data_IF_589469281774
#
_entry.id   IF_589469281774
#
_cell.length_a   1.000
_cell.length_b   1.000
_cell.length_c   1.000
_cell.angle_alpha   90.00
_cell.angle_beta   90.00
_cell.angle_gamma   90.00
#
_symmetry.space_group_name_H-M   'P 1'
#
loop_
_entity.id
_entity.type
_entity.pdbx_description
1 polymer ?
#
# COMPACT_ATOMS: atom_id res chain seq x y z
N UNK A 1 3.49 21.62 -5.93
CA UNK A 1 4.21 20.47 -5.93
C UNK A 1 3.01 18.96 -6.15
N UNK A 2 3.82 17.85 -5.98
CA UNK A 2 2.71 16.28 -6.53
C UNK A 2 2.78 15.77 -5.57
N UNK A 3 1.57 15.80 -4.77
CA UNK A 3 1.27 14.32 -3.84
C UNK A 3 1.13 13.25 -4.31
N UNK A 4 2.13 12.09 -3.76
CA UNK A 4 1.52 10.81 -4.62
C UNK A 4 1.09 9.93 -3.01
N UNK A 5 -0.04 8.84 -3.81
CA UNK A 5 -0.55 8.24 -2.44
C UNK A 5 -0.57 7.17 -3.22
N UNK A 6 0.01 6.00 -2.77
CA UNK A 6 0.51 4.71 -2.91
C UNK A 6 -0.32 3.69 -2.20
N UNK A 7 -1.29 3.25 -3.20
CA UNK A 7 -1.54 1.72 -2.29
C UNK A 7 -0.74 0.65 -2.27
N UNK A 8 -0.31 0.33 -1.09
CA UNK A 8 0.63 -0.55 -0.63
C UNK A 8 0.28 -1.69 -0.43
N UNK A 9 -0.99 -1.85 -0.38
CA UNK A 9 -1.77 -3.19 -0.34
C UNK A 9 -1.36 -3.99 -1.57
N UNK A 10 -1.74 -3.39 -2.70
CA UNK A 10 -2.12 -4.11 -4.09
C UNK A 10 -0.45 -4.00 -4.38
N UNK A 11 0.10 -2.87 -3.84
CA UNK A 11 1.75 -3.48 -4.64
C UNK A 11 2.19 -4.51 -3.97
N UNK A 12 2.12 -4.51 -2.92
CA UNK A 12 2.64 -5.85 -2.27
C UNK A 12 2.12 -7.48 -2.62
N UNK A 13 0.85 -7.24 -3.48
CA UNK A 13 0.28 -8.41 -4.30
C UNK A 13 0.80 -8.22 -5.36
N UNK A 14 0.98 -7.33 -6.26
CA UNK A 14 1.62 -7.57 -7.62
C UNK A 14 2.85 -7.39 -7.19
N UNK A 15 3.88 -7.73 -5.79
CA UNK A 15 5.39 -8.00 -5.92
C UNK A 15 5.40 -9.43 -5.32
N UNK A 16 4.32 -9.77 -5.14
CA UNK A 16 4.19 -11.78 -4.84
C UNK A 16 3.67 -12.09 -5.62
N UNK A 17 2.73 -11.65 -6.70
CA UNK A 17 2.39 -12.67 -8.23
C UNK A 17 3.17 -12.14 -8.71
N UNK A 18 3.64 -11.31 -9.32
CA UNK A 18 4.35 -10.59 -10.28
C UNK A 18 6.10 -10.61 -10.58
N UNK A 19 6.32 -11.00 -9.54
CA UNK A 19 8.17 -11.39 -8.82
C UNK A 19 8.61 -13.19 -8.66
N UNK A 20 9.45 -13.89 -9.09
CA UNK A 20 10.28 -14.96 -8.89
C UNK A 20 10.19 -14.61 -6.67
N UNK A 21 9.65 -16.02 -6.61
CA UNK A 21 9.87 -15.98 -4.73
C UNK A 21 11.43 -15.83 -4.52
N UNK A 22 11.20 -14.86 -3.63
CA UNK A 22 12.61 -14.96 -2.47
C UNK A 22 12.53 -14.76 -0.76
N UNK A 23 13.60 -15.75 -0.34
CA UNK A 23 13.62 -15.68 0.67
C UNK A 23 14.78 -15.34 1.76
N UNK A 24 14.35 -14.86 3.00
CA UNK A 24 15.76 -14.39 3.78
C UNK A 24 16.61 -15.63 3.96
N UNK A 25 18.23 -15.48 4.61
CA UNK A 25 18.43 -16.37 5.05
C UNK A 25 17.96 -17.44 6.09
N UNK A 26 17.17 -17.00 6.51
CA UNK A 26 16.24 -18.20 7.66
C UNK A 26 15.33 -18.62 6.88
N UNK A 27 14.78 -18.61 5.42
CA UNK A 27 13.76 -18.83 4.87
C UNK A 27 12.82 -18.32 4.61
N UNK A 28 12.57 -17.28 5.59
CA UNK A 28 11.29 -16.54 6.04
C UNK A 28 11.19 -15.71 4.40
N UNK A 29 9.62 -15.84 3.50
CA UNK A 29 9.28 -15.19 2.46
C UNK A 29 9.02 -13.39 2.90
N UNK A 30 10.46 -13.13 2.15
CA UNK A 30 10.36 -11.59 2.14
C UNK A 30 10.43 -10.72 0.51
N UNK A 31 10.13 -11.52 -0.60
CA UNK A 31 10.03 -11.24 -1.84
C UNK A 31 8.97 -10.16 -2.56
N UNK A 32 7.92 -10.61 -1.47
CA UNK A 32 7.03 -8.97 -1.67
C UNK A 32 7.40 -7.85 -1.42
N UNK A 33 7.89 -7.86 0.26
CA UNK A 33 8.34 -6.77 0.39
C UNK A 33 9.27 -6.05 0.07
N UNK A 34 10.30 -6.98 -0.91
CA UNK A 34 11.36 -6.38 -1.65
C UNK A 34 11.09 -5.90 -2.62
N UNK A 35 9.95 -6.68 -3.22
CA UNK A 35 9.60 -6.10 -4.21
C UNK A 35 8.63 -4.70 -4.63
N UNK A 36 7.71 -4.18 -3.54
CA UNK A 36 7.64 -3.36 -2.71
C UNK A 36 8.29 -2.10 -2.26
N UNK A 37 9.29 -2.42 -1.71
CA UNK A 37 10.76 -1.41 -1.45
C UNK A 37 11.29 -0.91 -2.93
N UNK A 38 11.46 -2.10 -3.84
CA UNK A 38 12.43 -1.75 -4.87
C UNK A 38 11.28 -0.62 -6.22
N UNK A 39 10.28 -0.79 -5.80
CA UNK A 39 9.42 -0.03 -6.67
C UNK A 39 9.05 1.34 -5.89
N UNK A 40 9.09 1.48 -4.72
CA UNK A 40 9.07 2.26 -3.85
C UNK A 40 10.23 3.42 -4.09
N UNK A 41 10.86 2.55 -4.24
CA UNK A 41 12.64 3.64 -4.36
C UNK A 41 13.09 4.23 -5.98
N UNK A 42 12.58 3.59 -6.56
CA UNK A 42 12.60 3.68 -7.85
C UNK A 42 11.51 4.34 -8.36
N UNK A 43 9.97 5.00 -7.55
CA UNK A 43 9.42 6.19 -8.03
C UNK A 43 9.88 7.40 -7.09
N UNK A 44 10.31 7.27 -5.99
CA UNK A 44 11.19 8.18 -5.20
C UNK A 44 12.58 8.42 -6.34
N UNK A 45 12.78 8.06 -7.07
CA UNK A 45 13.94 8.77 -7.60
C UNK A 45 13.70 9.46 -9.03
N UNK A 46 12.73 9.91 -9.49
CA UNK A 46 11.79 9.74 -10.40
C UNK A 46 11.75 11.84 -10.25
N UNK A 47 12.07 12.39 -10.96
CA UNK A 47 12.38 13.64 -10.74
C UNK A 47 11.45 14.65 -10.80
N UNK A 48 10.79 15.18 -9.48
CA UNK A 48 9.90 15.86 -8.89
C UNK A 48 8.75 14.83 -7.68
N UNK A 49 9.12 13.85 -7.50
CA UNK A 49 8.30 12.99 -6.74
C UNK A 49 9.23 13.47 -5.30
N UNK A 50 8.34 14.18 -4.56
CA UNK A 50 8.77 15.20 -3.71
C UNK A 50 8.00 14.67 -2.04
N UNK A 51 6.80 14.53 -2.39
CA UNK A 51 5.69 14.09 -1.33
C UNK A 51 5.11 12.72 -1.87
N UNK A 52 5.38 11.71 -0.63
CA UNK A 52 4.93 10.18 -0.54
C UNK A 52 3.92 9.93 0.39
N UNK A 53 2.69 9.52 0.51
CA UNK A 53 2.13 8.76 1.46
C UNK A 53 1.56 6.90 0.57
N UNK A 54 1.57 6.07 1.65
CA UNK A 54 1.37 5.44 1.29
C UNK A 54 0.05 4.71 2.50
N UNK A 55 -0.66 3.48 2.05
CA UNK A 55 -1.73 3.28 2.52
C UNK A 55 -1.46 1.49 2.27
N UNK A 56 -2.07 0.75 3.54
CA UNK A 56 -1.93 -0.72 3.53
C UNK A 56 -3.24 -0.78 4.37
N UNK A 57 -3.61 -2.01 4.05
CA UNK A 57 -5.25 -2.83 5.10
C UNK A 57 -4.31 -3.49 5.86
N UNK A 58 -3.67 -2.82 7.07
CA UNK A 58 -3.44 -3.65 8.01
C UNK A 58 -4.18 -4.89 8.31
N UNK A 59 -5.16 -4.61 8.71
CA UNK A 59 -6.10 -6.06 8.50
C UNK A 59 -6.98 -5.92 7.60
N UNK A 60 -7.59 -7.05 7.14
CA UNK A 60 -8.28 -7.28 5.94
C UNK A 60 -9.64 -6.88 6.17
N UNK A 61 -10.09 -7.66 7.28
CA UNK A 61 -11.51 -6.98 7.96
C UNK A 61 -11.41 -5.44 8.22
N UNK A 62 -12.92 -4.54 7.84
CA UNK A 62 -13.25 -3.84 8.02
C UNK A 62 -14.05 -3.43 8.88
N UNK A 63 -14.91 -2.03 8.90
CA UNK A 63 -16.54 -2.02 9.26
C UNK A 63 -17.95 -2.63 8.41
N UNK A 64 -17.13 -2.82 7.23
CA UNK A 64 -17.85 -3.22 5.92
C UNK A 64 -18.99 -4.73 6.44
N UNK A 65 -17.70 -5.15 6.23
CA UNK A 65 -17.69 -7.00 7.10
C UNK A 65 -18.98 -7.11 8.10
N UNK A 66 -18.95 -6.11 9.16
CA UNK A 66 -20.25 -6.01 10.17
C UNK A 66 -22.12 -5.91 8.86
N UNK A 67 -21.91 -5.12 7.67
CA UNK A 67 -23.00 -4.94 7.37
C UNK A 67 -22.81 -6.21 5.63
N UNK A 68 -22.17 -6.22 5.61
CA UNK A 68 -22.00 -7.72 4.28
C UNK A 68 -21.22 -8.47 4.59
N UNK A 69 -22.24 -9.75 5.07
CA UNK A 69 -21.14 -11.03 5.31
C UNK A 69 -20.98 -11.66 4.40
N UNK A 70 -19.25 -11.83 4.38
CA UNK A 70 -18.47 -12.70 3.74
C UNK A 70 -17.76 -11.76 2.61
N UNK A 71 -17.62 -9.84 2.87
CA UNK A 71 -16.68 -9.10 1.90
C UNK A 71 -15.51 -9.37 2.72
N UNK A 72 -15.08 -9.01 1.64
CA UNK A 72 -12.76 -9.28 1.89
C UNK A 72 -12.50 -9.91 2.96
N UNK A 73 -12.35 -11.35 2.56
CA UNK A 73 -11.63 -11.97 3.30
C UNK A 73 -10.43 -13.14 2.87
N UNK A 74 -10.05 -13.23 3.96
CA UNK A 74 -7.97 -13.47 4.06
C UNK A 74 -8.51 -14.93 3.26
N UNK A 75 -9.86 -15.81 3.06
CA UNK A 75 -9.70 -17.24 2.40
C UNK A 75 -8.95 -17.39 1.56
N UNK A 76 -8.23 -18.11 1.20
CA UNK A 76 -6.96 -18.35 -0.37
C UNK A 76 -5.77 -17.74 -0.22
N UNK A 77 -5.91 -16.51 0.30
CA UNK A 77 -4.41 -15.64 0.72
C UNK A 77 -3.32 -16.91 0.92
N UNK A 78 -2.42 -16.57 0.22
CA UNK A 78 -0.83 -17.47 0.65
C UNK A 78 -0.46 -17.10 2.23
N UNK A 79 -0.06 -17.85 3.07
CA UNK A 79 0.08 -17.28 4.52
C UNK A 79 1.73 -16.75 4.55
N UNK A 80 2.24 -16.90 3.64
CA UNK A 80 4.04 -16.11 3.75
C UNK A 80 3.47 -14.86 3.09
N UNK A 81 2.20 -14.45 2.16
CA UNK A 81 1.85 -13.08 1.58
C UNK A 81 1.65 -12.62 2.69
N UNK A 82 0.68 -13.33 3.82
CA UNK A 82 -0.21 -12.48 5.43
C UNK A 82 0.91 -12.31 5.99
N UNK A 83 1.98 -13.13 6.28
CA UNK A 83 3.34 -12.79 6.94
C UNK A 83 3.99 -11.49 6.84
N UNK A 84 4.31 -11.15 5.15
CA UNK A 84 4.76 -10.13 4.86
C UNK A 84 4.41 -8.57 5.12
N UNK A 85 3.03 -8.44 5.25
CA UNK A 85 1.98 -7.05 5.49
C UNK A 85 2.77 -6.30 6.70
N UNK A 86 3.46 -6.75 8.16
CA UNK A 86 4.09 -6.01 8.75
C UNK A 86 5.38 -5.61 8.22
N UNK A 87 6.17 -6.18 7.79
CA UNK A 87 7.55 -5.89 7.50
C UNK A 87 7.28 -5.08 6.02
N UNK A 88 6.48 -5.41 5.49
CA UNK A 88 6.12 -4.36 3.73
C UNK A 88 5.85 -2.71 4.66
N UNK A 89 5.08 -2.78 5.76
CA UNK A 89 5.10 -0.92 6.68
C UNK A 89 6.42 -0.88 7.20
N UNK A 90 6.75 -1.97 7.87
CA UNK A 90 8.05 -1.25 8.73
C UNK A 90 9.15 -0.85 7.69
N UNK A 91 9.13 -1.19 6.24
CA UNK A 91 10.21 -1.43 5.33
C UNK A 91 9.87 -0.17 4.52
N UNK A 92 8.61 0.08 4.65
CA UNK A 92 8.50 1.76 3.75
C UNK A 92 8.54 2.73 4.80
N UNK A 93 8.23 2.37 5.88
CA UNK A 93 8.35 3.55 7.32
C UNK A 93 9.77 4.21 7.12
N UNK A 94 10.83 2.82 7.13
CA UNK A 94 12.46 2.86 7.61
C UNK A 94 12.93 3.81 6.02
N UNK A 95 12.32 4.10 4.89
CA UNK A 95 12.80 4.45 4.17
C UNK A 95 12.05 5.58 4.25
N UNK A 96 11.81 6.24 5.15
CA UNK A 96 10.71 7.48 5.19
C UNK A 96 9.66 7.80 4.97
N UNK A 97 8.83 6.79 4.06
CA UNK A 97 7.58 6.91 3.81
C UNK A 97 6.08 7.10 5.13
N UNK A 98 5.94 8.00 4.63
CA UNK A 98 4.47 8.47 5.63
C UNK A 98 3.67 6.51 5.27
N UNK A 99 3.42 6.05 6.51
CA UNK A 99 2.66 5.22 6.05
C UNK A 99 0.79 5.17 6.96
N UNK A 100 -0.05 4.76 6.39
CA UNK A 100 -1.68 4.54 7.08
C UNK A 100 -1.48 2.89 7.25
N UNK A 101 -1.37 2.68 8.37
CA UNK A 101 -2.09 1.51 8.50
C UNK A 101 -2.95 1.06 8.94
N UNK A 102 -4.11 1.03 8.10
CA UNK A 102 -5.60 0.79 8.12
C UNK A 102 -6.49 -0.33 8.86
N UNK A 103 -6.97 0.27 10.44
CA UNK A 103 -7.10 -1.08 10.90
C UNK A 103 -8.93 -0.95 10.72
N UNK A 104 -9.85 -0.31 11.34
CA UNK A 104 -11.13 -0.05 10.53
C UNK A 104 -11.61 0.48 9.59
N UNK A 105 -10.78 1.10 8.63
CA UNK A 105 -11.23 1.86 7.38
C UNK A 105 -10.07 1.06 6.79
N UNK A 106 -10.08 0.57 5.13
CA UNK A 106 -9.54 0.17 4.08
C UNK A 106 -8.53 1.21 3.42
N UNK A 107 -7.61 0.63 2.80
CA UNK A 107 -6.48 1.72 2.04
C UNK A 107 -6.99 2.61 1.10
N UNK A 108 -8.46 2.34 0.70
CA UNK A 108 -9.02 3.34 -0.59
C UNK A 108 -9.61 4.59 0.80
N UNK A 109 -9.65 3.93 1.73
CA UNK A 109 -10.34 4.70 2.63
C UNK A 109 -9.36 6.19 2.85
N UNK A 110 -8.14 5.69 2.93
CA UNK A 110 -7.17 6.39 3.94
C UNK A 110 -6.82 7.70 1.88
N UNK A 111 -6.49 6.70 1.09
CA UNK A 111 -6.14 7.30 0.02
C UNK A 111 -7.11 8.17 -0.61
N UNK A 112 -8.48 7.77 -0.82
CA UNK A 112 -9.63 9.08 -1.05
C UNK A 112 -9.83 9.98 -0.06
N UNK A 113 -9.59 9.44 1.13
CA UNK A 113 -9.41 10.75 2.10
C UNK A 113 -8.35 12.05 1.99
N UNK A 114 -7.39 11.31 1.70
CA UNK A 114 -5.83 12.18 2.10
C UNK A 114 -6.35 13.14 0.07
N UNK A 115 -6.37 12.48 -0.64
CA UNK A 115 -6.68 13.16 -2.25
C UNK A 115 -7.79 14.22 -1.83
N UNK A 116 -9.20 13.75 -0.84
CA UNK A 116 -10.26 15.18 -0.93
C UNK A 116 -9.58 16.03 -0.03
N UNK A 117 -8.71 15.74 0.96
CA UNK A 117 -7.92 16.97 1.46
C UNK A 117 -7.15 17.82 1.46
N UNK A 118 -6.21 17.24 0.11
CA UNK A 118 -5.34 17.89 -0.36
C UNK A 118 -5.42 18.48 -1.89
N UNK A 119 -6.73 18.15 -2.32
CA UNK A 119 -7.24 18.88 -3.28
C UNK A 119 -7.44 20.38 -3.78
N UNK A 120 -7.17 20.47 -2.71
CA UNK A 120 -7.96 22.55 -2.92
C UNK A 120 -6.67 23.44 -2.50
N UNK A 121 -5.44 22.28 -1.62
CA UNK A 121 -4.55 23.42 -1.15
C UNK A 121 -3.51 23.88 -2.25
N UNK A 122 -3.50 25.33 -2.19
CA UNK A 122 -2.86 26.14 -2.78
C UNK A 122 -1.28 25.56 -3.36
N UNK A 123 -0.55 24.63 -2.82
CA UNK A 123 0.34 24.24 -2.55
C UNK A 123 0.76 23.05 -3.30
N UNK A 124 -0.37 22.35 -2.92
CA UNK A 124 -0.71 21.06 -3.93
C UNK A 124 -1.33 21.51 -5.75
N UNK A 125 -0.37 21.23 -6.40
CA UNK A 125 -0.78 20.82 -7.99
C UNK A 125 -1.52 20.10 -8.55
N UNK A 126 -1.23 18.78 -7.91
CA UNK A 126 -1.48 17.47 -8.25
C UNK A 126 -1.23 16.73 -7.12
N UNK A 127 -2.66 15.58 -6.86
CA UNK A 127 -2.88 14.35 -6.21
C UNK A 127 -2.45 13.53 -6.94
N UNK A 128 -1.65 12.71 -6.86
CA UNK A 128 -1.24 11.39 -7.88
C UNK A 128 -1.81 9.67 -6.93
N UNK A 129 -2.73 9.19 -7.50
CA UNK A 129 -3.23 8.11 -6.62
C UNK A 129 -2.63 6.81 -7.49
N UNK A 130 -1.80 5.79 -6.96
CA UNK A 130 -1.10 5.28 -7.42
C UNK A 130 -1.94 3.72 -7.21
N UNK A 131 -2.99 3.29 -7.47
CA UNK A 131 -3.67 2.32 -7.97
C UNK A 131 -4.26 2.01 -8.80
N UNK A 132 -4.12 0.36 -9.29
CA UNK A 132 -5.09 -0.12 -10.36
C UNK A 132 -6.75 -0.54 -10.14
N UNK A 133 -6.53 -0.19 -8.51
CA UNK A 133 -7.91 -0.56 -8.13
C UNK A 133 -9.22 0.30 -8.76
N UNK A 134 -10.04 -0.30 -9.34
CA UNK A 134 -10.67 0.48 -10.13
C UNK A 134 -12.07 0.92 -9.37
N UNK A 135 -12.32 0.86 -7.85
CA UNK A 135 -13.07 1.42 -7.41
C UNK A 135 -12.61 2.58 -6.91
N UNK A 136 -11.13 3.32 -7.49
CA UNK A 136 -10.50 4.57 -7.35
C UNK A 136 -10.45 5.25 -8.42
N UNK A 137 -11.21 4.77 -9.77
CA UNK A 137 -10.95 5.25 -10.95
C UNK A 137 -11.84 6.29 -11.42
#
# INVERSE_FOLDING_TARGET
>A
MQLHLLDATYELFRSHFGRPPHADPAGVAVGATVGLVESTLSLLREDGVTHLGAASDHVIRSWRNDRYPGYKTDAGMPPELLAQFPLAEEALESIGVVVWRMVDFEADDALGAAAARWADEPEVERVVVLTPDKDMA
#
